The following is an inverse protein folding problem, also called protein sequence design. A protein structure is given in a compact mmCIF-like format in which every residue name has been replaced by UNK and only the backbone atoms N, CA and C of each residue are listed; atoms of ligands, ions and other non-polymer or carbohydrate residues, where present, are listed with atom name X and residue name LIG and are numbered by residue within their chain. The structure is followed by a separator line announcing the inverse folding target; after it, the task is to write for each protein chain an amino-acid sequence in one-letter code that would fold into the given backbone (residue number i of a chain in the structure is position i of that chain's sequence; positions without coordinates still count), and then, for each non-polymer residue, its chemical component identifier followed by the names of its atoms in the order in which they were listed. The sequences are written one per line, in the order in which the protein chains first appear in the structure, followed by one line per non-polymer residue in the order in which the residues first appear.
data_IF_658370871340
#
_entry.id   IF_658370871340
#
_cell.length_a   1.000
_cell.length_b   1.000
_cell.length_c   1.000
_cell.angle_alpha   90.00
_cell.angle_beta   90.00
_cell.angle_gamma   90.00
#
_symmetry.space_group_name_H-M   'P 1'
#
loop_
_entity.id
_entity.type
_entity.pdbx_description
1 polymer ?
#
# COMPACT_ATOMS: atom_id res chain seq x y z
N UNK A 1 -15.22 -0.88 -8.41
CA UNK A 1 -14.71 -1.93 -7.25
C UNK A 1 -15.90 -2.12 -6.18
N UNK A 2 -16.35 -2.97 -5.67
CA UNK A 2 -17.50 -3.25 -4.96
C UNK A 2 -16.55 -2.95 -3.60
N UNK A 3 -17.80 -2.04 -2.47
CA UNK A 3 -17.50 -1.97 -1.59
C UNK A 3 -17.72 -3.11 -0.45
N UNK A 4 -16.55 -4.02 0.15
CA UNK A 4 -16.80 -5.18 0.80
C UNK A 4 -17.59 -4.15 2.20
N UNK A 5 -17.89 -4.59 2.53
CA UNK A 5 -18.72 -4.25 3.87
C UNK A 5 -18.49 -5.36 5.13
N UNK A 6 -17.74 -5.69 6.01
CA UNK A 6 -17.90 -6.78 6.92
C UNK A 6 -18.03 -5.76 8.22
N UNK A 7 -19.28 -7.09 8.42
CA UNK A 7 -20.00 -6.83 9.63
C UNK A 7 -20.13 -6.69 10.56
N UNK A 8 -19.74 -5.90 11.87
CA UNK A 8 -19.84 -6.05 13.18
C UNK A 8 -18.85 -7.38 13.85
N UNK A 9 -17.56 -7.08 14.02
CA UNK A 9 -17.29 -8.03 15.43
C UNK A 9 -16.03 -8.09 15.66
N UNK A 10 -15.63 -7.87 16.64
CA UNK A 10 -14.03 -7.08 17.39
C UNK A 10 -12.92 -6.72 16.20
N UNK A 11 -12.64 -5.22 16.36
CA UNK A 11 -11.37 -4.69 15.44
C UNK A 11 -10.42 -5.22 15.52
N UNK A 12 -10.43 -5.53 13.96
CA UNK A 12 -8.94 -6.47 13.48
C UNK A 12 -7.84 -5.67 13.79
N UNK A 13 -7.06 -6.23 14.14
CA UNK A 13 -5.46 -5.69 13.62
C UNK A 13 -5.23 -5.48 12.11
N UNK A 14 -4.46 -4.63 12.23
CA UNK A 14 -3.38 -3.93 10.79
C UNK A 14 -3.06 -5.43 10.26
N UNK A 15 -2.20 -5.95 10.85
CA UNK A 15 -1.74 -7.63 9.96
C UNK A 15 -2.77 -9.02 9.86
N UNK A 16 -3.79 -8.69 10.67
CA UNK A 16 -5.10 -9.15 10.64
C UNK A 16 -5.88 -9.12 9.47
N UNK A 17 -5.85 -8.12 9.18
CA UNK A 17 -6.65 -7.22 8.22
C UNK A 17 -6.14 -7.75 6.58
N UNK A 18 -4.89 -7.47 6.99
CA UNK A 18 -3.73 -7.60 5.70
C UNK A 18 -3.90 -9.02 5.25
N UNK A 19 -4.05 -9.44 6.33
CA UNK A 19 -3.61 -11.76 5.44
C UNK A 19 -4.94 -12.06 5.45
N UNK A 20 -6.12 -11.61 6.34
CA UNK A 20 -7.36 -11.88 5.56
C UNK A 20 -7.98 -11.61 4.68
N UNK A 21 -7.41 -9.84 3.72
CA UNK A 21 -7.43 -9.54 2.28
C UNK A 21 -6.73 -10.03 1.39
N UNK A 22 -5.74 -10.80 1.47
CA UNK A 22 -4.81 -11.64 1.11
C UNK A 22 -5.33 -12.96 0.72
N UNK A 23 -6.11 -13.88 1.81
CA UNK A 23 -6.52 -15.01 1.52
C UNK A 23 -7.95 -14.89 0.67
N UNK A 24 -8.65 -13.89 1.55
CA UNK A 24 -10.41 -14.38 1.05
C UNK A 24 -10.50 -13.62 -0.58
N UNK A 25 -9.51 -12.60 -0.72
CA UNK A 25 -8.90 -11.94 -1.94
C UNK A 25 -7.95 -12.00 -2.78
N UNK A 26 -7.82 -12.97 -2.91
CA UNK A 26 -6.36 -13.80 -3.59
C UNK A 26 -5.92 -13.54 -4.85
N UNK A 27 -7.21 -13.43 -5.63
CA UNK A 27 -7.22 -13.08 -7.03
C UNK A 27 -7.17 -11.75 -7.01
N UNK A 28 -7.59 -10.71 -6.49
CA UNK A 28 -7.37 -9.43 -6.56
C UNK A 28 -6.09 -8.67 -5.73
N UNK A 29 -5.54 -9.17 -4.29
CA UNK A 29 -4.67 -8.73 -3.56
C UNK A 29 -3.48 -9.78 -3.12
N UNK A 30 -2.24 -9.26 -3.34
CA UNK A 30 -0.94 -10.28 -3.03
C UNK A 30 -0.72 -9.36 -1.26
N UNK A 31 -0.93 -10.03 -0.37
CA UNK A 31 -0.11 -9.74 1.17
C UNK A 31 1.18 -9.46 0.98
N UNK A 32 1.65 -8.28 1.31
CA UNK A 32 3.35 -8.02 1.57
C UNK A 32 3.58 -7.25 3.47
N UNK A 33 2.63 -7.58 3.82
CA UNK A 33 2.88 -7.21 5.45
C UNK A 33 4.24 -7.47 5.86
N UNK A 34 4.58 -6.61 6.46
CA UNK A 34 6.20 -7.37 6.83
C UNK A 34 6.96 -7.84 5.92
N UNK A 35 6.25 -7.61 4.79
CA UNK A 35 7.69 -8.33 3.81
C UNK A 35 8.84 -7.36 3.21
N UNK A 36 10.10 -7.70 3.89
CA UNK A 36 11.15 -6.93 3.43
C UNK A 36 11.40 -7.18 1.85
N UNK A 37 11.65 -5.98 1.15
CA UNK A 37 12.86 -5.96 -0.05
C UNK A 37 14.35 -6.02 0.16
N UNK A 38 15.18 -6.40 -0.02
CA UNK A 38 16.73 -6.68 0.04
C UNK A 38 17.49 -6.05 -1.12
N UNK A 39 17.95 -4.65 -1.09
CA UNK A 39 18.61 -4.56 -2.30
C UNK A 39 20.17 -4.82 -1.80
N UNK A 40 20.91 -5.23 -2.42
CA UNK A 40 22.60 -5.30 -2.11
C UNK A 40 23.18 -3.60 -1.62
N UNK A 41 23.32 -3.83 -0.70
CA UNK A 41 24.32 -2.49 -0.34
C UNK A 41 22.99 -1.53 0.29
N UNK A 42 22.29 -2.06 0.12
CA UNK A 42 21.19 -0.76 1.21
C UNK A 42 19.90 -1.93 2.47
N UNK A 43 19.56 -0.43 3.13
CA UNK A 43 18.47 -0.85 4.07
C UNK A 43 17.59 -1.85 3.17
N UNK A 44 17.19 -2.78 4.33
CA UNK A 44 16.04 -3.59 4.10
C UNK A 44 14.69 -2.42 3.84
N UNK A 45 13.86 -2.82 2.89
CA UNK A 45 12.33 -1.77 3.54
C UNK A 45 11.04 -2.76 2.89
N UNK A 46 10.22 -2.21 3.37
CA UNK A 46 9.06 -2.73 3.20
C UNK A 46 8.19 -1.78 1.88
N UNK A 47 8.13 -2.24 1.06
CA UNK A 47 7.35 -1.78 -0.38
C UNK A 47 5.78 -1.16 0.39
N UNK A 48 5.35 -1.91 0.41
CA UNK A 48 3.81 -1.83 1.24
C UNK A 48 3.08 -3.04 2.26
N UNK A 49 1.96 -2.93 2.17
CA UNK A 49 1.25 -3.92 2.59
C UNK A 49 0.24 -5.04 2.23
N UNK A 50 -0.28 -4.44 1.02
CA UNK A 50 -1.14 -5.45 0.18
C UNK A 50 -0.22 -4.37 -1.67
N UNK A 51 -0.38 -4.93 -2.43
CA UNK A 51 -0.40 -4.69 -4.05
C UNK A 51 -1.54 -5.66 -4.48
N UNK A 52 -2.51 -4.43 -5.17
CA UNK A 52 -3.59 -4.79 -5.90
C UNK A 52 -3.27 -5.70 -6.99
N UNK A 53 -4.47 -6.13 -8.10
CA UNK A 53 -4.24 -6.00 -9.63
C UNK A 53 -3.46 -5.23 -10.30
N UNK A 54 -4.00 -4.03 -9.93
CA UNK A 54 -4.17 -3.12 -10.73
C UNK A 54 -2.50 -2.06 -10.40
N UNK A 55 -1.58 -2.94 -10.06
CA UNK A 55 -0.21 -2.51 -9.35
C UNK A 55 -0.14 -1.83 -8.21
N UNK A 56 -1.57 -0.95 -7.81
CA UNK A 56 -1.51 -0.20 -6.37
C UNK A 56 -0.78 -0.87 -5.03
N UNK A 57 0.02 0.46 -4.51
CA UNK A 57 0.65 0.12 -3.59
C UNK A 57 -0.05 0.46 -1.87
N UNK A 58 -1.01 -0.29 -1.39
CA UNK A 58 -1.53 -0.01 -0.59
C UNK A 58 -0.93 0.09 0.91
N UNK A 59 -1.09 0.95 1.53
CA UNK A 59 -0.45 1.32 3.04
C UNK A 59 -1.97 1.29 3.79
N UNK A 60 -1.78 0.11 4.66
CA UNK A 60 -2.91 -0.07 5.87
C UNK A 60 -2.71 0.32 7.31
N UNK A 61 -3.38 1.85 7.63
CA UNK A 61 -3.39 2.06 8.83
C UNK A 61 -4.47 2.30 9.98
N UNK A 62 -4.77 1.92 11.01
CA UNK A 62 -5.67 1.95 12.16
C UNK A 62 -5.68 3.93 12.21
N UNK A 63 -6.73 4.16 11.98
CA UNK A 63 -6.76 5.95 12.68
C UNK A 63 -6.03 5.99 14.23
N UNK A 64 -5.82 6.94 14.63
CA UNK A 64 -5.28 7.39 15.54
C UNK A 64 -4.06 8.07 15.67
N UNK A 65 -2.68 8.11 16.16
CA UNK A 65 -2.39 9.15 16.77
C UNK A 65 -1.37 9.60 15.60
N UNK A 66 -1.17 11.24 15.71
CA UNK A 66 0.09 11.90 14.58
C UNK A 66 1.16 10.89 14.36
N UNK A 67 1.65 10.61 15.60
CA UNK A 67 3.17 10.15 15.26
C UNK A 67 3.35 8.22 14.53
N UNK A 68 2.00 7.93 14.73
CA UNK A 68 2.23 6.76 13.81
C UNK A 68 1.32 6.90 12.66
N UNK A 69 0.89 7.52 12.00
CA UNK A 69 0.15 7.93 11.20
C UNK A 69 1.01 8.92 10.19
N UNK A 70 1.89 9.55 10.76
CA UNK A 70 3.52 10.29 10.04
C UNK A 70 4.44 9.18 9.69
N UNK A 71 4.72 8.46 10.39
CA UNK A 71 5.55 6.81 10.38
C UNK A 71 5.27 6.48 9.03
N UNK A 72 3.58 6.20 8.97
CA UNK A 72 3.35 5.80 7.78
C UNK A 72 3.80 6.37 6.18
N UNK A 73 3.09 7.46 6.59
CA UNK A 73 3.21 8.40 5.34
C UNK A 73 4.79 8.38 4.91
N UNK A 74 5.83 8.32 5.48
CA UNK A 74 7.31 8.50 5.48
C UNK A 74 7.48 7.79 5.40
N UNK A 75 7.19 6.27 5.00
CA UNK A 75 7.48 4.53 4.91
C UNK A 75 6.70 4.52 3.43
N UNK A 76 5.37 4.99 3.03
CA UNK A 76 5.09 5.13 1.70
C UNK A 76 6.10 5.80 0.86
N UNK A 77 6.52 6.96 1.12
CA UNK A 77 6.98 8.00 0.54
C UNK A 77 8.67 7.04 0.16
N UNK A 78 9.21 6.98 1.41
CA UNK A 78 10.89 6.54 1.12
C UNK A 78 10.58 5.50 0.31
N UNK A 79 9.18 3.99 0.66
CA UNK A 79 9.36 3.22 -0.41
C UNK A 79 8.85 3.26 -2.06
N UNK A 80 8.19 4.07 -2.43
CA UNK A 80 7.92 4.76 -3.65
C UNK A 80 9.63 5.25 -4.09
N UNK A 81 10.14 6.12 -3.33
CA UNK A 81 11.50 6.28 -4.24
C UNK A 81 12.33 5.85 -4.54
N UNK A 82 12.50 4.35 -3.19
CA UNK A 82 13.52 2.78 -3.44
C UNK A 82 12.50 2.36 -4.93
N UNK A 83 11.49 2.14 -5.06
CA UNK A 83 11.16 1.07 -6.55
C UNK A 83 10.78 2.27 -7.46
N UNK A 84 10.98 3.57 -7.66
CA UNK A 84 11.39 4.53 -8.49
C UNK A 84 12.35 4.04 -8.92
N UNK A 85 13.44 3.61 -8.38
CA UNK A 85 15.04 2.94 -9.18
C UNK A 85 14.70 1.38 -9.74
N UNK A 86 14.69 1.35 -10.88
CA UNK A 86 14.23 -0.06 -11.20
C UNK A 86 14.99 -0.69 -11.17
N UNK A 87 16.06 -0.21 -11.96
CA UNK A 87 17.29 -0.90 -11.77
C UNK A 87 18.25 -1.98 -10.98
N UNK A 88 17.69 -1.52 -9.83
CA UNK A 88 18.29 -2.44 -8.19
C UNK A 88 16.98 -2.91 -7.50
N UNK A 89 15.89 -2.48 -7.76
CA UNK A 89 14.72 -2.49 -7.26
C UNK A 89 13.78 -4.05 -7.60
N UNK A 90 13.82 -3.46 -8.85
CA UNK A 90 12.60 -4.76 -9.98
C UNK A 90 12.59 -5.95 -9.29
N UNK A 91 13.82 -6.75 -9.09
CA UNK A 91 14.26 -7.95 -9.43
C UNK A 91 13.75 -8.60 -8.49
N UNK A 92 14.29 -8.15 -7.06
CA UNK A 92 14.21 -8.30 -5.70
C UNK A 92 12.36 -7.70 -5.74
N UNK A 93 11.71 -7.08 -5.97
CA UNK A 93 10.65 -7.09 -5.80
C UNK A 93 9.94 -7.60 -6.46
N UNK A 94 9.94 -8.27 -7.56
CA UNK A 94 8.74 -9.67 -8.31
C UNK A 94 9.45 -10.83 -7.75
N UNK A 95 10.56 -10.89 -7.09
CA UNK A 95 11.03 -12.29 -6.16
C UNK A 95 10.06 -12.07 -5.25
N UNK A 96 10.18 -11.28 -4.56
CA UNK A 96 8.94 -10.98 -2.95
C UNK A 96 7.45 -11.16 -3.60
N UNK A 97 6.90 -10.59 -4.85
CA UNK A 97 5.57 -10.95 -5.13
C UNK A 97 5.43 -12.27 -5.73
N UNK A 98 6.49 -13.09 -5.99
CA UNK A 98 6.55 -14.28 -6.33
C UNK A 98 6.44 -14.96 -5.87
N UNK A 99 7.18 -15.04 -4.46
CA UNK A 99 7.01 -15.85 -3.26
C UNK A 99 5.70 -15.36 -1.93
N UNK A 100 5.21 -14.39 -2.80
CA UNK A 100 4.24 -14.00 -1.68
C UNK A 100 2.53 -14.35 -2.48
N UNK A 101 2.70 -14.27 -3.71
CA UNK A 101 1.53 -14.41 -4.50
C UNK A 101 0.28 -16.09 -4.28
N UNK A 102 -0.61 -15.66 -4.04
CA UNK A 102 -1.28 -17.25 -3.59
C UNK A 102 -1.96 -17.37 -4.82
N UNK A 103 -2.22 -16.54 -5.94
CA UNK A 103 -3.01 -16.69 -7.33
C UNK A 103 -1.65 -16.65 -8.69
N UNK A 104 -1.47 -17.25 -9.43
CA UNK A 104 -0.83 -16.96 -10.59
C UNK A 104 -0.84 -16.54 -11.54
N UNK A 105 -2.38 -16.06 -11.63
CA UNK A 105 -2.53 -15.44 -12.81
C UNK A 105 -2.61 -13.94 -11.89
N UNK A 106 -3.02 -13.58 -10.66
CA UNK A 106 -2.99 -12.06 -10.20
C UNK A 106 -1.20 -12.22 -10.25
N UNK A 107 -0.36 -12.56 -10.01
CA UNK A 107 0.81 -12.60 -10.25
C UNK A 107 1.78 -12.15 -11.30
N UNK A 108 1.52 -13.11 -12.53
CA UNK A 108 1.35 -12.26 -13.99
C UNK A 108 0.67 -11.37 -14.32
N UNK A 109 -0.33 -10.89 -13.71
CA UNK A 109 -0.96 -9.50 -14.07
C UNK A 109 -0.43 -8.08 -13.62
N UNK A 110 -0.23 -8.62 -12.14
CA UNK A 110 0.73 -7.51 -11.27
C UNK A 110 1.99 -7.29 -12.00
N UNK A 111 3.17 -8.05 -12.46
CA UNK A 111 4.15 -8.11 -12.85
C UNK A 111 4.22 -7.42 -14.63
N UNK A 112 3.08 -7.79 -15.15
CA UNK A 112 2.68 -6.84 -16.19
C UNK A 112 2.50 -5.70 -16.28
N UNK A 113 1.44 -5.07 -15.06
CA UNK A 113 1.45 -3.61 -14.95
C UNK A 113 2.17 -2.60 -14.35
N UNK A 114 2.99 -3.35 -13.70
CA UNK A 114 4.08 -2.80 -13.10
C UNK A 114 5.40 -2.88 -14.09
N UNK A 115 5.75 -3.66 -15.16
CA UNK A 115 6.79 -3.49 -16.36
C UNK A 115 5.92 -2.59 -17.12
N UNK A 116 4.42 -2.04 -17.25
CA UNK A 116 3.71 -1.50 -18.42
C UNK A 116 4.20 0.15 -17.71
N UNK A 117 3.67 0.37 -16.24
CA UNK A 117 4.37 1.45 -15.69
C UNK A 117 6.25 2.07 -15.90
N UNK A 118 6.96 1.45 -15.77
CA UNK A 118 8.29 1.64 -15.68
C UNK A 118 8.48 1.97 -17.37
N UNK A 119 7.62 1.66 -18.42
CA UNK A 119 7.57 2.03 -19.54
C UNK A 119 7.10 3.64 -19.85
N UNK A 120 6.80 4.36 -18.47
CA UNK A 120 5.60 5.47 -18.57
C UNK A 120 4.40 5.79 -19.20
N UNK A 121 3.78 4.09 -18.92
CA UNK A 121 2.82 4.24 -20.17
C UNK A 121 1.56 4.17 -19.13
N UNK A 122 1.87 3.98 -17.61
CA UNK A 122 0.65 4.09 -16.86
C UNK A 122 0.98 4.90 -15.81
N UNK A 123 0.45 5.63 -14.93
CA UNK A 123 1.14 6.03 -13.31
C UNK A 123 0.31 4.97 -12.37
N UNK A 124 0.86 4.36 -11.65
CA UNK A 124 0.44 3.51 -10.87
C UNK A 124 -0.27 4.38 -9.52
N UNK A 125 -0.75 3.57 -8.54
CA UNK A 125 -1.59 4.35 -7.78
C UNK A 125 -0.57 3.89 -5.92
N UNK A 126 -1.04 5.19 -5.30
CA UNK A 126 -0.49 4.57 -3.75
C UNK A 126 -1.90 4.96 -3.21
N UNK A 127 -2.08 3.59 -2.31
CA UNK A 127 -3.46 4.05 -1.46
C UNK A 127 -3.18 4.25 -0.15
N UNK A 128 -3.27 5.23 0.74
CA UNK A 128 -3.92 4.93 2.01
C UNK A 128 -4.83 4.89 3.00
N UNK A 129 -4.99 3.50 3.35
CA UNK A 129 -6.11 2.68 3.25
C UNK A 129 -6.26 2.58 5.11
N UNK A 130 -7.30 3.28 5.71
CA UNK A 130 -7.62 3.94 7.09
C UNK A 130 -8.79 3.07 7.62
N UNK A 131 -8.50 2.30 8.53
CA UNK A 131 -9.41 1.34 9.37
C UNK A 131 -10.24 2.13 10.46
N UNK A 132 -11.02 2.34 10.86
CA UNK A 132 -11.39 2.29 11.96
C UNK A 132 -12.89 3.04 12.09
N UNK A 133 -13.52 3.36 12.86
CA UNK A 133 -14.73 3.78 13.07
C UNK A 133 -15.34 5.36 12.15
N UNK A 134 -15.63 5.18 11.45
CA UNK A 134 -15.88 6.57 10.74
C UNK A 134 -16.42 7.25 11.04
N UNK A 135 -17.96 6.71 11.41
CA UNK A 135 -18.86 7.39 11.46
C UNK A 135 -19.36 8.98 10.78
N UNK A 136 -19.57 8.73 9.67
CA UNK A 136 -19.88 10.01 8.83
C UNK A 136 -18.69 11.08 8.65
N UNK A 137 -17.64 10.72 9.55
CA UNK A 137 -16.13 11.64 9.63
C UNK A 137 -15.62 11.02 8.28
N UNK A 138 -14.89 12.49 7.67
CA UNK A 138 -14.41 11.94 6.45
C UNK A 138 -12.61 11.75 7.15
N UNK A 139 -11.54 11.58 5.80
CA UNK A 139 -10.40 11.86 6.35
C UNK A 139 -9.71 13.07 6.97
N UNK A 140 -10.71 14.63 6.98
CA UNK A 140 -10.52 15.48 7.63
C UNK A 140 -10.41 15.66 9.21
N UNK A 141 -11.22 13.98 9.55
CA UNK A 141 -11.25 13.89 10.92
C UNK A 141 -10.10 13.27 12.26
N UNK A 142 -9.07 13.47 10.83
CA UNK A 142 -7.42 12.82 11.61
C UNK A 142 -6.82 14.17 12.27
N UNK A 143 -6.10 13.60 13.02
CA UNK A 143 -5.48 15.25 13.88
C UNK A 143 -4.70 15.88 12.84
N UNK A 144 -4.62 17.32 13.44
CA UNK A 144 -4.11 18.21 12.42
C UNK A 144 -2.68 18.03 11.44
N UNK A 145 -1.72 17.53 12.64
CA UNK A 145 -0.45 17.00 12.46
C UNK A 145 -0.28 15.82 11.25
N UNK A 146 -1.35 15.05 11.19
CA UNK A 146 -1.39 13.83 10.30
C UNK A 146 -2.08 14.39 9.14
N UNK A 147 -2.63 15.88 9.20
CA UNK A 147 -3.02 15.68 7.72
C UNK A 147 -1.73 16.94 6.98
N UNK A 148 -1.44 17.40 8.03
CA UNK A 148 0.21 18.36 7.32
C UNK A 148 0.72 17.36 6.87
N UNK A 149 1.37 16.03 7.53
CA UNK A 149 1.72 14.91 7.16
C UNK A 149 1.90 13.92 5.59
N UNK A 150 0.17 14.06 6.04
CA UNK A 150 -0.10 13.52 4.63
C UNK A 150 0.10 13.98 3.84
N UNK A 151 -0.28 15.42 3.41
CA UNK A 151 -0.20 16.47 2.31
C UNK A 151 1.17 16.50 1.87
N UNK A 152 2.42 16.47 2.40
CA UNK A 152 4.02 17.00 2.12
C UNK A 152 3.98 15.43 1.65
N UNK A 153 3.96 14.47 1.84
CA UNK A 153 4.25 13.18 1.91
C UNK A 153 3.64 12.63 0.51
N UNK A 154 2.01 12.76 0.29
CA UNK A 154 1.28 12.68 -1.03
C UNK A 154 2.05 13.32 -2.22
N UNK A 155 2.55 15.01 -1.77
CA UNK A 155 3.22 15.57 -3.14
C UNK A 155 4.33 15.28 -3.47
N UNK A 156 5.41 14.53 -2.36
CA UNK A 156 6.57 13.72 -2.49
C UNK A 156 6.26 12.53 -3.53
N UNK A 157 5.07 11.67 -3.31
CA UNK A 157 4.98 10.32 -3.88
C UNK A 157 4.14 10.94 -5.21
N UNK A 158 3.65 12.49 -5.79
CA UNK A 158 3.30 12.18 -6.51
C UNK A 158 4.47 13.05 -7.66
N UNK A 159 5.03 13.65 -7.29
CA UNK A 159 6.36 14.06 -7.98
C UNK A 159 7.20 13.02 -8.53
N UNK A 160 7.07 11.54 -8.04
CA UNK A 160 7.64 10.51 -8.75
C UNK A 160 6.65 9.94 -9.59
N UNK A 161 5.64 10.40 -9.70
CA UNK A 161 4.55 9.05 -10.88
C UNK A 161 3.81 8.80 -10.39
N UNK A 162 3.46 8.80 -9.36
CA UNK A 162 2.61 7.75 -8.83
C UNK A 162 0.91 8.87 -8.58
N UNK A 163 0.11 8.41 -8.88
CA UNK A 163 -1.53 8.81 -8.09
C UNK A 163 -1.33 8.78 -6.94
N UNK A 164 -1.86 9.53 -5.83
CA UNK A 164 -2.02 9.16 -4.31
C UNK A 164 -3.76 8.91 -4.06
N UNK A 165 -4.11 8.36 -3.51
CA UNK A 165 -5.74 8.10 -3.06
C UNK A 165 -5.67 7.69 -1.67
N UNK A 166 -6.77 8.34 -1.11
CA UNK A 166 -6.74 7.92 0.69
C UNK A 166 -8.57 7.18 0.32
N UNK A 167 -8.46 6.09 1.11
CA UNK A 167 -9.45 5.18 1.29
C UNK A 167 -10.08 5.08 2.94
N UNK A 168 -11.12 5.22 3.43
CA UNK A 168 -11.43 4.57 4.71
C UNK A 168 -12.61 3.72 4.82
N UNK A 169 -11.95 2.23 5.74
CA UNK A 169 -12.70 1.23 5.89
C UNK A 169 -13.54 1.31 7.14
N UNK A 170 -14.61 0.77 6.93
CA UNK A 170 -15.17 0.61 8.41
C UNK A 170 -15.54 -0.34 9.06
N UNK A 171 -14.99 -0.51 10.46
CA UNK A 171 -15.26 -1.99 10.82
C UNK A 171 -15.38 -1.71 12.18
#
# INVERSE_FOLDING_TARGET
MRQCRVSGGRRTTEPAYNTKVGKDHRDDFICLDRALIEIPGETKFEACDLVAETGALVHVKRKGKSSALSHLFLRAANSCEMLHRPAETRGPFNKLLAERARSPKLLTTVQSVLAAAESRRDELEVVFAFLGDWRGGTISSLPFFSRISLVNEAHRVRNLGYTVTVKTISQ
#
